data_IF_213861970094
#
_entry.id   IF_213861970094
#
_cell.length_a   1.000
_cell.length_b   1.000
_cell.length_c   1.000
_cell.angle_alpha   90.00
_cell.angle_beta   90.00
_cell.angle_gamma   90.00
#
_symmetry.space_group_name_H-M   'P 1'
#
loop_
_entity.id
_entity.type
_entity.pdbx_description
1 polymer ?
#
# COMPACT_ATOMS: atom_id res chain seq x y z
N UNK A 1 -9.03 -22.28 -25.81
CA UNK A 1 -9.53 -24.13 -25.66
C UNK A 1 -10.51 -24.50 -25.08
N UNK A 2 -10.73 -23.60 -24.00
CA UNK A 2 -11.42 -23.89 -22.47
C UNK A 2 -12.98 -23.63 -23.08
N UNK A 3 -13.32 -22.47 -24.10
CA UNK A 3 -14.96 -22.46 -24.33
C UNK A 3 -15.67 -23.33 -24.33
N UNK A 4 -15.05 -24.48 -25.78
CA UNK A 4 -16.09 -25.23 -26.41
C UNK A 4 -16.62 -26.57 -25.32
N UNK A 5 -15.69 -27.07 -24.23
CA UNK A 5 -16.07 -27.41 -23.42
C UNK A 5 -17.32 -26.93 -22.55
N UNK A 6 -17.01 -25.32 -22.36
CA UNK A 6 -18.21 -24.86 -21.62
C UNK A 6 -19.22 -24.52 -22.04
N UNK A 7 -19.47 -24.20 -23.25
CA UNK A 7 -20.87 -24.80 -24.53
C UNK A 7 -21.44 -26.38 -24.17
N UNK A 8 -20.50 -27.19 -24.13
CA UNK A 8 -20.58 -29.30 -24.14
C UNK A 8 -21.38 -28.80 -23.15
N UNK A 9 -21.02 -28.13 -21.37
CA UNK A 9 -21.13 -28.53 -20.43
C UNK A 9 -22.65 -28.03 -20.09
N UNK A 10 -22.60 -26.46 -20.77
CA UNK A 10 -24.05 -26.00 -20.78
C UNK A 10 -25.12 -26.61 -21.32
N UNK A 11 -25.31 -27.73 -22.23
CA UNK A 11 -25.62 -28.30 -23.28
C UNK A 11 -26.45 -29.15 -22.47
N UNK A 12 -25.63 -29.99 -21.37
CA UNK A 12 -25.70 -31.17 -20.93
C UNK A 12 -26.92 -30.34 -19.93
N UNK A 13 -26.45 -29.48 -18.98
CA UNK A 13 -27.51 -28.44 -17.96
C UNK A 13 -28.55 -27.98 -18.62
N UNK A 14 -28.62 -28.05 -19.68
CA UNK A 14 -29.89 -27.41 -20.06
C UNK A 14 -30.71 -28.69 -20.96
N UNK A 15 -30.12 -29.93 -21.29
CA UNK A 15 -30.47 -30.90 -21.28
C UNK A 15 -31.71 -31.66 -20.09
N UNK A 16 -30.62 -31.75 -18.87
CA UNK A 16 -31.14 -32.10 -17.61
C UNK A 16 -32.18 -31.26 -16.71
N UNK A 17 -32.68 -30.11 -17.34
CA UNK A 17 -33.78 -29.80 -16.91
C UNK A 17 -35.21 -30.18 -17.16
N UNK A 18 -35.83 -30.24 -16.27
CA UNK A 18 -37.37 -30.55 -16.54
C UNK A 18 -37.78 -29.36 -16.90
N UNK A 19 -37.82 -27.88 -16.50
CA UNK A 19 -38.36 -26.83 -17.36
C UNK A 19 -38.11 -25.95 -17.73
N UNK A 20 -37.99 -25.64 -19.15
CA UNK A 20 -37.81 -24.55 -19.73
C UNK A 20 -36.77 -23.48 -19.08
N UNK A 21 -37.78 -22.73 -18.29
CA UNK A 21 -37.27 -21.57 -17.34
C UNK A 21 -36.14 -21.93 -16.33
N UNK A 22 -36.08 -23.25 -15.67
CA UNK A 22 -35.22 -23.23 -14.96
C UNK A 22 -34.36 -23.65 -16.05
N UNK A 23 -33.98 -24.08 -17.25
CA UNK A 23 -33.13 -24.70 -17.88
C UNK A 23 -32.45 -23.34 -18.57
N UNK A 24 -33.02 -22.37 -18.94
CA UNK A 24 -32.34 -21.32 -19.30
C UNK A 24 -31.39 -20.27 -18.21
N UNK A 25 -32.39 -20.12 -16.52
CA UNK A 25 -31.65 -19.73 -15.32
C UNK A 25 -30.04 -20.59 -15.19
N UNK A 26 -30.28 -21.80 -15.45
CA UNK A 26 -28.98 -22.86 -14.94
C UNK A 26 -27.93 -22.80 -15.90
N UNK A 27 -28.21 -23.16 -17.51
CA UNK A 27 -27.61 -22.56 -18.46
C UNK A 27 -27.12 -21.16 -18.27
N UNK A 28 -28.06 -19.92 -18.76
CA UNK A 28 -26.88 -18.42 -18.59
C UNK A 28 -26.21 -18.77 -17.48
N UNK A 29 -26.36 -19.19 -16.18
CA UNK A 29 -25.09 -18.30 -14.98
C UNK A 29 -24.39 -19.65 -15.07
N UNK A 30 -24.18 -20.56 -15.69
CA UNK A 30 -23.44 -21.26 -16.46
C UNK A 30 -22.40 -20.52 -17.28
N UNK A 31 -23.03 -20.62 -18.26
CA UNK A 31 -22.27 -19.29 -19.16
C UNK A 31 -21.63 -18.23 -18.93
N UNK A 32 -22.10 -17.64 -18.45
CA UNK A 32 -21.53 -16.11 -17.61
C UNK A 32 -20.72 -16.79 -16.67
N UNK A 33 -20.56 -17.51 -15.98
CA UNK A 33 -19.73 -18.04 -14.97
C UNK A 33 -18.27 -18.52 -16.14
N UNK A 34 -18.81 -19.76 -16.92
CA UNK A 34 -17.44 -20.27 -17.37
C UNK A 34 -16.98 -19.70 -18.74
N UNK A 35 -17.64 -18.31 -18.98
CA UNK A 35 -16.80 -17.45 -20.15
C UNK A 35 -16.37 -16.21 -20.00
N UNK A 36 -16.79 -15.57 -18.68
CA UNK A 36 -16.28 -14.82 -17.58
C UNK A 36 -15.03 -15.08 -17.32
N UNK A 37 -14.47 -16.01 -16.52
CA UNK A 37 -13.26 -16.54 -16.03
C UNK A 37 -12.25 -16.70 -17.16
N UNK A 38 -12.73 -17.58 -18.04
CA UNK A 38 -11.19 -17.93 -19.35
C UNK A 38 -11.35 -16.41 -20.08
N UNK A 39 -12.27 -15.67 -20.03
CA UNK A 39 -12.11 -14.54 -21.33
C UNK A 39 -11.60 -13.77 -20.41
N UNK A 40 -11.71 -13.53 -18.97
CA UNK A 40 -10.89 -12.36 -17.79
C UNK A 40 -9.56 -12.90 -18.11
N UNK A 41 -9.21 -14.02 -18.05
CA UNK A 41 -7.82 -14.57 -17.68
C UNK A 41 -6.76 -14.69 -18.85
N UNK A 42 -7.91 -14.87 -20.32
CA UNK A 42 -6.75 -15.06 -21.56
C UNK A 42 -7.36 -13.48 -22.38
N UNK A 43 -7.76 -12.61 -22.34
CA UNK A 43 -8.09 -11.09 -22.79
C UNK A 43 -7.49 -10.05 -21.98
N UNK A 44 -7.68 -10.44 -20.48
CA UNK A 44 -7.20 -8.93 -19.47
C UNK A 44 -5.52 -9.67 -19.03
N UNK A 45 -4.44 -8.73 -19.50
CA UNK A 45 -3.23 -8.44 -19.32
C UNK A 45 -3.07 -8.15 -17.87
N UNK A 46 -3.78 -7.44 -17.53
CA UNK A 46 -3.87 -6.88 -16.34
C UNK A 46 -5.01 -7.27 -15.05
N UNK A 47 -4.60 -8.41 -14.63
CA UNK A 47 -5.82 -9.13 -13.65
C UNK A 47 -5.60 -8.21 -11.96
N UNK A 48 -6.52 -7.67 -11.36
CA UNK A 48 -6.43 -7.11 -10.18
C UNK A 48 -7.27 -8.11 -9.50
N UNK A 49 -7.31 -8.04 -8.12
CA UNK A 49 -8.16 -8.78 -7.21
C UNK A 49 -9.88 -8.23 -7.07
N UNK A 50 -10.16 -6.90 -8.18
CA UNK A 50 -11.60 -6.03 -7.68
C UNK A 50 -11.40 -6.84 -9.41
N UNK A 51 -10.86 -7.36 -10.31
CA UNK A 51 -11.91 -7.81 -11.85
C UNK A 51 -12.51 -9.17 -11.41
N UNK A 52 -12.67 -9.93 -10.47
CA UNK A 52 -12.39 -11.21 -9.61
C UNK A 52 -14.45 -11.05 -9.02
N UNK A 53 -14.44 -9.64 -8.45
CA UNK A 53 -15.71 -9.46 -7.25
C UNK A 53 -16.94 -9.42 -8.31
N UNK A 54 -17.07 -9.17 -9.82
CA UNK A 54 -18.98 -9.71 -10.54
C UNK A 54 -18.76 -11.04 -10.33
N UNK A 55 -17.59 -12.23 -10.67
CA UNK A 55 -17.25 -13.51 -10.73
C UNK A 55 -18.04 -14.31 -9.10
N UNK A 56 -17.42 -13.67 -8.52
CA UNK A 56 -17.64 -14.48 -7.24
C UNK A 56 -19.07 -14.89 -7.07
N UNK A 57 -19.73 -14.03 -6.42
CA UNK A 57 -21.07 -14.31 -6.33
C UNK A 57 -21.79 -15.06 -7.29
N UNK A 58 -21.70 -15.03 -8.88
CA UNK A 58 -22.49 -16.06 -9.64
C UNK A 58 -21.72 -18.01 -9.17
N UNK A 59 -19.86 -17.70 -9.26
CA UNK A 59 -19.75 -18.57 -9.11
C UNK A 59 -20.18 -19.42 -7.77
N UNK A 60 -20.77 -18.32 -6.71
CA UNK A 60 -20.59 -19.35 -5.24
C UNK A 60 -22.08 -19.94 -5.60
N UNK A 61 -23.16 -19.01 -6.49
CA UNK A 61 -24.24 -19.90 -6.39
C UNK A 61 -24.43 -21.07 -7.75
N UNK A 62 -23.66 -21.08 -8.51
CA UNK A 62 -23.07 -22.30 -9.07
C UNK A 62 -22.77 -23.35 -8.47
N UNK A 63 -21.52 -23.27 -7.73
CA UNK A 63 -20.67 -24.12 -6.94
C UNK A 63 -21.83 -24.51 -5.86
N UNK A 64 -22.64 -23.75 -5.06
CA UNK A 64 -23.44 -24.46 -4.06
C UNK A 64 -24.82 -24.67 -5.06
N UNK A 65 -25.40 -24.27 -6.03
CA UNK A 65 -26.28 -25.55 -6.83
C UNK A 65 -25.54 -26.44 -7.35
N UNK A 66 -24.19 -26.65 -7.70
CA UNK A 66 -23.70 -27.88 -7.78
C UNK A 66 -23.66 -28.80 -6.87
N UNK A 67 -22.97 -28.54 -5.47
CA UNK A 67 -23.21 -29.24 -4.19
C UNK A 67 -24.42 -30.02 -3.87
N UNK A 68 -25.28 -28.86 -4.41
CA UNK A 68 -26.55 -29.61 -3.62
C UNK A 68 -27.22 -30.30 -4.49
N UNK A 69 -26.85 -30.65 -5.85
CA UNK A 69 -27.10 -31.94 -6.71
C UNK A 69 -26.51 -32.64 -6.62
N UNK A 70 -25.05 -32.80 -5.77
CA UNK A 70 -24.81 -33.92 -5.38
C UNK A 70 -24.51 -34.49 -3.91
N UNK A 71 -25.22 -33.78 -3.54
CA UNK A 71 -25.29 -33.88 -1.51
C UNK A 71 -26.32 -35.23 -1.69
N UNK A 72 -27.53 -35.47 -2.02
CA UNK A 72 -27.82 -36.80 -2.26
C UNK A 72 -27.35 -37.97 -2.62
N UNK A 73 -26.09 -38.15 -3.65
CA UNK A 73 -25.29 -39.43 -4.33
C UNK A 73 -24.21 -39.32 -2.85
N UNK A 74 -23.84 -38.55 -2.62
CA UNK A 74 -23.19 -38.79 -1.13
C UNK A 74 -23.70 -39.40 -0.20
N UNK A 75 -24.91 -38.76 0.36
CA UNK A 75 -25.91 -39.19 1.50
C UNK A 75 -26.38 -41.02 1.60
N UNK A 76 -25.66 -41.44 0.18
CA UNK A 76 -26.51 -42.87 0.17
C UNK A 76 -24.73 -43.70 -0.41
N UNK A 77 -23.66 -43.34 -0.11
CA UNK A 77 -22.71 -43.81 0.13
C UNK A 77 -22.01 -44.55 1.10
N UNK A 78 -22.19 -43.93 2.78
CA UNK A 78 -21.66 -44.31 3.33
C UNK A 78 -22.30 -44.11 4.56
N UNK A 79 -22.62 -45.31 5.77
CA UNK A 79 -23.06 -45.14 6.40
C UNK A 79 -23.49 -44.28 8.25
N UNK A 80 -21.80 -43.65 8.41
CA UNK A 80 -21.21 -42.61 9.14
C UNK A 80 -21.60 -41.01 9.03
N UNK A 81 -21.60 -41.17 7.44
CA UNK A 81 -20.93 -39.83 7.03
C UNK A 81 -22.18 -39.26 6.27
N UNK A 82 -23.17 -40.47 5.70
CA UNK A 82 -24.69 -39.72 5.39
C UNK A 82 -25.54 -39.52 5.92
N UNK A 83 -25.45 -39.60 7.33
CA UNK A 83 -26.19 -39.31 8.46
C UNK A 83 -26.16 -37.90 8.81
N UNK A 84 -24.79 -37.31 8.73
CA UNK A 84 -24.46 -36.09 8.75
C UNK A 84 -24.94 -34.98 7.91
N UNK A 85 -24.58 -35.55 6.66
CA UNK A 85 -25.21 -34.89 4.78
C UNK A 85 -26.76 -34.70 4.50
N UNK A 86 -27.62 -35.64 5.65
CA UNK A 86 -28.76 -35.84 5.55
C UNK A 86 -29.66 -34.97 6.67
N UNK A 87 -28.39 -34.54 7.09
CA UNK A 87 -29.10 -33.11 8.51
C UNK A 87 -28.46 -31.69 8.01
N UNK A 88 -27.37 -31.93 7.09
CA UNK A 88 -26.62 -30.56 7.27
C UNK A 88 -26.42 -30.70 5.74
N UNK A 89 -26.96 -30.03 4.55
CA UNK A 89 -26.61 -30.20 2.87
C UNK A 89 -25.09 -29.38 2.66
N UNK A 90 -24.52 -30.10 1.86
CA UNK A 90 -23.30 -30.41 1.42
C UNK A 90 -22.67 -28.67 1.57
N UNK A 91 -23.39 -28.03 0.78
CA UNK A 91 -22.95 -26.33 0.77
C UNK A 91 -22.93 -25.80 1.98
N UNK A 92 -24.05 -25.96 2.90
CA UNK A 92 -23.83 -25.40 4.73
C UNK A 92 -22.98 -26.30 5.27
N UNK A 93 -22.07 -26.99 5.16
CA UNK A 93 -21.10 -27.76 5.27
C UNK A 93 -20.03 -27.52 4.94
N UNK A 94 -20.04 -26.79 3.69
CA UNK A 94 -18.38 -26.16 2.87
C UNK A 94 -18.34 -24.48 3.39
N UNK A 95 -19.85 -23.66 3.50
CA UNK A 95 -19.86 -22.52 3.86
C UNK A 95 -18.94 -22.65 5.24
N UNK A 96 -19.44 -23.46 6.22
CA UNK A 96 -19.12 -23.54 7.98
C UNK A 96 -18.03 -23.63 7.87
N UNK A 97 -17.33 -24.52 6.79
CA UNK A 97 -15.45 -24.53 6.81
C UNK A 97 -14.74 -23.53 6.25
N UNK A 98 -15.24 -22.70 5.24
CA UNK A 98 -15.11 -22.00 4.70
C UNK A 98 -14.91 -20.76 5.63
N UNK A 99 -16.07 -20.51 6.62
CA UNK A 99 -15.88 -19.20 7.77
C UNK A 99 -15.17 -19.75 8.44
N UNK A 100 -14.74 -20.92 9.22
CA UNK A 100 -13.90 -21.02 10.46
C UNK A 100 -12.34 -20.98 9.64
N UNK A 101 -12.24 -21.32 8.21
CA UNK A 101 -10.83 -20.82 7.53
C UNK A 101 -10.69 -19.70 7.34
N UNK A 102 -11.81 -18.90 6.94
CA UNK A 102 -11.47 -17.14 7.04
C UNK A 102 -11.45 -16.58 8.68
N UNK A 103 -11.81 -17.15 9.65
CA UNK A 103 -11.48 -16.99 11.42
C UNK A 103 -9.93 -16.94 11.62
N UNK A 104 -9.59 -18.25 11.13
CA UNK A 104 -8.33 -18.42 11.07
C UNK A 104 -7.23 -17.86 10.57
N UNK A 105 -6.96 -17.98 8.89
CA UNK A 105 -6.47 -17.43 8.27
C UNK A 105 -6.43 -16.11 8.35
N UNK A 106 -8.00 -15.15 8.87
CA UNK A 106 -7.66 -13.16 8.45
C UNK A 106 -8.63 -13.53 9.66
N UNK A 107 -7.39 -13.18 10.92
CA UNK A 107 -8.18 -13.20 12.40
C UNK A 107 -8.93 -11.28 12.21
N UNK A 108 -9.75 -11.33 12.28
CA UNK A 108 -10.39 -9.94 12.48
C UNK A 108 -9.95 -8.96 13.16
N UNK A 109 -9.33 -9.94 14.42
CA UNK A 109 -8.66 -8.79 15.88
C UNK A 109 -7.23 -8.55 15.55
N UNK A 110 -6.59 -8.76 14.32
CA UNK A 110 -5.85 -8.12 13.77
C UNK A 110 -5.72 -7.02 12.98
N UNK A 111 -5.93 -5.76 13.44
CA UNK A 111 -6.28 -4.46 12.64
C UNK A 111 -4.53 -4.58 11.32
N UNK A 112 -4.79 -4.88 10.41
CA UNK A 112 -3.84 -5.13 9.63
C UNK A 112 -3.86 -3.22 8.52
N UNK A 113 -5.65 -2.85 8.94
CA UNK A 113 -5.87 -1.35 8.59
C UNK A 113 -4.54 -0.40 9.17
N UNK A 114 -4.12 -0.33 10.76
CA UNK A 114 -3.71 0.25 11.68
C UNK A 114 -2.13 1.18 10.85
N UNK A 115 -1.77 0.16 9.89
CA UNK A 115 -0.52 1.11 9.09
C UNK A 115 -1.03 1.90 8.28
N UNK A 116 -1.83 1.53 7.50
CA UNK A 116 -2.68 2.88 6.62
C UNK A 116 -3.20 4.32 6.87
N UNK A 117 -4.16 3.64 8.39
CA UNK A 117 -4.61 4.25 8.91
C UNK A 117 -4.27 5.35 9.70
N UNK A 118 -2.78 4.83 10.40
CA UNK A 118 -1.65 5.31 10.75
C UNK A 118 -0.80 6.41 10.24
N UNK A 119 -0.42 5.61 8.99
CA UNK A 119 0.48 6.62 7.81
C UNK A 119 -0.82 7.97 6.92
N UNK A 120 -2.36 8.01 6.71
CA UNK A 120 -3.33 8.95 6.47
C UNK A 120 -3.08 9.80 7.62
N UNK A 121 -3.24 9.53 8.85
CA UNK A 121 -3.07 9.95 9.80
C UNK A 121 -1.99 11.33 10.50
N UNK A 122 -0.90 10.19 9.72
CA UNK A 122 0.50 11.26 9.85
C UNK A 122 0.61 12.03 9.07
N UNK A 123 0.24 12.20 7.60
CA UNK A 123 0.10 12.56 6.70
C UNK A 123 -1.02 14.23 6.96
N UNK A 124 -1.82 13.37 7.26
CA UNK A 124 -3.45 14.68 7.35
C UNK A 124 -2.90 15.62 8.34
N UNK A 125 -1.96 15.31 9.67
CA UNK A 125 -1.79 15.55 10.87
C UNK A 125 -0.14 16.61 10.63
N UNK A 126 0.42 16.27 9.55
CA UNK A 126 1.62 16.67 9.07
C UNK A 126 1.29 18.30 7.93
N UNK A 127 0.47 17.60 7.60
CA UNK A 127 0.01 18.72 6.25
C UNK A 127 -1.64 19.39 6.10
N UNK A 128 -1.25 20.28 5.50
CA UNK A 128 -2.57 21.56 5.33
C UNK A 128 -3.17 21.35 4.23
N UNK A 129 -4.57 21.51 3.59
CA UNK A 129 -5.37 21.23 2.42
C UNK A 129 -4.51 21.76 0.92
N UNK A 130 -3.69 22.97 1.14
CA UNK A 130 -2.98 23.12 0.05
C UNK A 130 -1.33 23.01 -0.16
N UNK A 131 -0.68 21.95 0.89
CA UNK A 131 0.21 21.21 0.91
C UNK A 131 0.46 19.78 -0.50
N UNK A 132 1.68 19.86 -0.86
CA UNK A 132 2.01 18.96 -2.02
C UNK A 132 2.50 17.67 -0.58
N UNK A 133 1.79 16.69 -1.29
CA UNK A 133 2.85 14.94 -0.48
C UNK A 133 3.12 14.55 -1.45
N UNK A 134 3.86 13.88 -1.42
CA UNK A 134 5.43 13.02 -2.74
C UNK A 134 4.90 11.63 -1.99
N UNK A 135 3.37 11.26 -2.49
CA UNK A 135 2.87 9.91 -2.62
C UNK A 135 2.80 9.17 -3.91
N UNK A 136 3.46 7.88 -4.11
CA UNK A 136 3.79 7.76 -5.31
C UNK A 136 2.10 7.09 -5.97
N UNK A 137 1.19 7.72 -5.31
CA UNK A 137 -0.09 8.04 -5.83
C UNK A 137 -0.48 8.60 -7.14
N UNK A 138 0.06 8.59 -8.01
CA UNK A 138 -0.74 9.20 -9.36
C UNK A 138 -0.15 8.20 -10.21
N UNK A 139 -1.83 7.93 -10.80
CA UNK A 139 -2.54 7.17 -10.84
C UNK A 139 -1.57 5.78 -11.74
N UNK A 140 -1.72 4.62 -10.48
CA UNK A 140 -1.19 3.47 -11.48
C UNK A 140 0.41 2.88 -11.61
N UNK A 141 0.80 3.27 -10.72
CA UNK A 141 2.52 2.94 -10.85
C UNK A 141 1.94 1.13 -10.92
N UNK A 142 1.09 0.01 -11.67
CA UNK A 142 1.11 -1.00 -11.74
C UNK A 142 2.53 -0.94 -12.29
N UNK A 143 2.74 -2.49 -12.48
CA UNK A 143 3.74 -3.48 -13.46
C UNK A 143 3.81 -2.32 -14.66
N UNK A 144 3.11 -2.58 -15.60
CA UNK A 144 2.87 -1.35 -16.43
C UNK A 144 3.89 -0.74 -17.22
N UNK A 145 3.02 0.73 -15.99
CA UNK A 145 3.82 1.76 -15.35
C UNK A 145 5.20 1.53 -15.18
N UNK A 146 5.82 1.24 -14.13
CA UNK A 146 6.91 0.94 -13.86
C UNK A 146 8.15 0.25 -15.00
N UNK A 147 7.41 -0.75 -15.75
CA UNK A 147 8.43 -1.05 -16.94
C UNK A 147 7.91 -0.13 -17.66
N UNK A 148 7.63 1.03 -17.85
CA UNK A 148 7.78 1.52 -19.13
C UNK A 148 9.01 2.63 -18.61
N UNK A 149 8.53 2.88 -17.75
CA UNK A 149 9.75 3.79 -17.15
C UNK A 149 10.81 3.14 -16.75
N UNK A 150 11.11 1.73 -16.46
CA UNK A 150 12.65 0.99 -16.34
C UNK A 150 13.36 1.25 -18.05
N UNK A 151 12.15 1.19 -19.13
CA UNK A 151 12.38 0.58 -20.81
C UNK A 151 12.51 2.46 -21.40
N UNK A 152 12.16 3.22 -20.35
CA UNK A 152 12.72 5.07 -20.85
C UNK A 152 11.46 5.18 -21.55
N UNK A 153 10.54 5.20 -21.45
CA UNK A 153 9.01 5.47 -22.32
C UNK A 153 8.40 6.27 -21.66
N UNK A 154 8.39 6.41 -20.47
CA UNK A 154 8.05 7.57 -19.72
C UNK A 154 9.01 8.45 -19.26
N UNK A 155 9.11 9.65 -19.14
CA UNK A 155 10.10 10.43 -18.01
C UNK A 155 9.56 10.30 -16.56
N UNK A 156 10.87 9.98 -16.02
CA UNK A 156 10.47 10.17 -14.70
C UNK A 156 10.95 11.17 -14.09
N UNK A 157 9.78 12.54 -13.80
CA UNK A 157 10.31 13.59 -13.13
C UNK A 157 9.92 13.67 -11.57
N UNK A 158 9.45 12.75 -10.92
CA UNK A 158 9.25 12.96 -9.64
C UNK A 158 9.76 13.49 -8.97
N UNK A 159 10.96 13.68 -9.22
CA UNK A 159 12.08 14.50 -7.91
C UNK A 159 12.00 15.89 -8.33
N UNK A 160 11.88 16.07 -9.83
CA UNK A 160 11.95 17.91 -10.21
C UNK A 160 10.38 18.22 -9.78
N UNK A 161 9.37 17.25 -9.47
CA UNK A 161 8.09 17.92 -9.69
C UNK A 161 8.32 17.75 -7.85
N UNK A 162 8.67 17.40 -6.90
CA UNK A 162 8.92 16.97 -5.64
C UNK A 162 9.58 18.68 -5.25
N UNK A 163 10.43 19.34 -5.92
CA UNK A 163 11.10 20.83 -5.79
C UNK A 163 10.01 21.76 -6.26
N UNK A 164 9.58 21.28 -7.81
CA UNK A 164 8.88 22.45 -8.20
C UNK A 164 7.29 22.86 -7.43
N UNK A 165 6.92 21.46 -6.23
CA UNK A 165 5.66 21.41 -5.59
C UNK A 165 5.99 21.69 -3.90
N UNK A 166 7.53 21.84 -3.64
CA UNK A 166 7.88 22.21 -2.36
C UNK A 166 7.12 20.86 -1.40
N UNK A 167 7.09 19.56 -2.10
CA UNK A 167 6.42 18.65 -1.17
C UNK A 167 7.65 18.08 -0.16
N UNK A 168 7.09 19.00 1.14
CA UNK A 168 7.66 18.49 2.52
C UNK A 168 7.73 17.01 3.28
N UNK A 169 6.61 16.68 2.40
CA UNK A 169 6.27 14.97 2.77
C UNK A 169 6.30 14.06 2.05
N UNK A 170 6.82 13.05 2.26
CA UNK A 170 6.77 11.57 1.55
C UNK A 170 6.46 10.56 1.93
N UNK A 171 5.57 9.98 1.38
CA UNK A 171 4.77 8.47 1.90
C UNK A 171 5.86 6.96 1.25
N UNK A 172 5.87 6.64 1.59
CA UNK A 172 7.15 5.37 1.27
C UNK A 172 6.13 4.36 1.03
N UNK A 173 5.20 3.83 1.14
CA UNK A 173 4.18 3.08 0.97
C UNK A 173 4.21 2.78 -0.41
N UNK A 174 3.93 1.47 -1.17
CA UNK A 174 3.72 1.54 -2.24
C UNK A 174 4.59 0.99 -3.37
N UNK A 175 4.17 1.10 -4.45
CA UNK A 175 5.25 0.45 -5.37
C UNK A 175 5.64 2.10 -6.18
N UNK A 176 7.20 2.21 -6.12
CA UNK A 176 7.43 3.73 -6.40
C UNK A 176 9.17 3.22 -7.39
N UNK A 177 9.22 3.92 -8.59
CA UNK A 177 10.62 4.16 -8.98
C UNK A 177 11.48 4.22 -8.38
N UNK A 178 12.71 3.37 -9.15
CA UNK A 178 13.89 3.61 -8.77
C UNK A 178 14.69 4.87 -7.89
N UNK A 179 14.85 5.91 -9.21
CA UNK A 179 15.00 7.26 -8.85
C UNK A 179 14.62 8.11 -7.89
N UNK A 180 12.94 7.67 -7.75
CA UNK A 180 12.38 8.65 -6.80
C UNK A 180 12.28 8.09 -5.43
N UNK A 181 12.34 6.95 -5.20
CA UNK A 181 13.28 6.02 -4.24
C UNK A 181 14.56 6.19 -3.68
N UNK A 182 15.40 7.13 -4.29
CA UNK A 182 16.93 7.24 -4.29
C UNK A 182 17.07 8.80 -3.82
N UNK A 183 15.97 9.83 -4.65
CA UNK A 183 15.83 11.25 -3.82
C UNK A 183 15.33 11.16 -2.56
N UNK A 184 13.88 9.98 -2.35
CA UNK A 184 13.63 10.45 -1.12
C UNK A 184 14.73 9.75 0.00
N UNK A 185 15.43 8.53 0.00
CA UNK A 185 16.05 8.31 0.50
C UNK A 185 17.43 9.33 0.94
N UNK A 186 17.58 10.03 -0.15
CA UNK A 186 18.69 11.36 -0.12
C UNK A 186 18.28 12.77 1.06
N UNK A 187 17.02 12.94 0.49
CA UNK A 187 16.74 13.99 0.88
C UNK A 187 15.57 14.07 1.92
N UNK A 188 14.81 12.96 2.65
CA UNK A 188 14.01 13.36 3.41
C UNK A 188 14.60 11.79 4.86
N UNK A 189 14.41 12.09 5.78
CA UNK A 189 14.01 11.92 7.37
C UNK A 189 12.84 11.08 7.50
N UNK A 190 12.97 9.88 8.10
CA UNK A 190 11.94 8.57 8.33
C UNK A 190 11.86 8.87 9.96
N UNK A 191 10.46 9.66 9.76
CA UNK A 191 9.69 10.03 11.26
C UNK A 191 8.34 8.85 11.92
N UNK A 192 8.53 7.77 11.47
CA UNK A 192 7.14 6.86 11.76
C UNK A 192 6.51 6.07 10.87
N UNK A 193 6.39 4.83 10.60
CA UNK A 193 4.93 4.40 9.97
C UNK A 193 5.17 4.47 8.24
N UNK A 194 6.28 4.67 7.80
CA UNK A 194 6.51 4.88 6.49
C UNK A 194 6.73 6.20 5.92
N UNK A 195 6.10 7.01 7.09
CA UNK A 195 6.33 8.62 6.57
C UNK A 195 7.26 9.09 6.78
N UNK A 196 8.00 10.25 6.01
CA UNK A 196 9.64 10.90 5.82
C UNK A 196 9.18 12.06 5.52
N UNK A 197 9.57 12.98 5.85
CA UNK A 197 9.87 14.79 5.86
C UNK A 197 11.06 14.80 5.86
N UNK A 198 11.11 16.23 5.05
CA UNK A 198 12.09 16.39 4.24
C UNK A 198 13.42 17.18 5.16
N UNK A 199 14.49 16.66 5.46
CA UNK A 199 15.27 17.04 6.28
C UNK A 199 16.81 16.29 6.17
N UNK A 200 17.96 16.12 6.52
CA UNK A 200 19.16 16.06 6.94
C UNK A 200 19.85 15.75 7.88
N UNK A 201 20.28 14.72 8.22
CA UNK A 201 21.53 14.45 9.42
C UNK A 201 22.74 15.50 8.89
N UNK A 202 22.82 16.02 10.24
CA UNK A 202 24.40 17.40 9.91
C UNK A 202 25.09 15.94 10.10
N UNK A 203 26.40 16.38 9.00
CA UNK A 203 27.86 15.53 9.50
C UNK A 203 28.34 17.03 9.48
N UNK A 204 29.48 16.37 10.99
CA UNK A 204 30.54 17.26 10.99
C UNK A 204 31.44 17.22 9.43
N UNK A 205 32.10 18.42 9.31
CA UNK A 205 32.80 19.06 8.21
C UNK A 205 34.19 17.90 9.02
N UNK A 206 35.09 17.43 7.78
CA UNK A 206 36.57 16.81 8.27
C UNK A 206 37.51 17.71 8.70
N UNK A 207 37.38 19.10 8.70
CA UNK A 207 38.42 20.16 9.29
C UNK A 207 37.81 20.47 10.02
N UNK A 208 36.47 20.90 10.90
CA UNK A 208 36.01 21.32 12.13
C UNK A 208 34.75 20.36 12.35
N UNK A 209 35.27 20.10 13.42
CA UNK A 209 33.86 19.02 14.56
C UNK A 209 32.67 19.72 14.50
N UNK A 210 32.77 21.21 14.76
CA UNK A 210 31.49 22.05 15.20
C UNK A 210 31.15 22.69 14.12
N UNK A 211 31.89 22.65 12.40
CA UNK A 211 31.19 23.06 11.03
C UNK A 211 30.38 21.93 10.67
N UNK A 212 28.74 22.68 10.29
CA UNK A 212 28.37 21.19 9.66
C UNK A 212 28.02 21.63 8.19
N UNK A 213 28.16 20.95 7.17
CA UNK A 213 27.84 21.58 5.79
C UNK A 213 26.51 20.03 5.59
N UNK A 214 25.78 21.01 4.49
CA UNK A 214 24.47 19.90 3.94
C UNK A 214 24.07 21.13 2.99
N UNK A 215 23.63 20.06 2.09
CA UNK A 215 22.63 20.56 0.86
C UNK A 215 21.41 20.43 1.03
N UNK A 216 20.14 21.30 0.86
CA UNK A 216 19.07 21.52 0.73
C UNK A 216 18.55 21.55 -0.47
N UNK A 217 17.84 20.28 -0.73
CA UNK A 217 17.12 20.22 -2.69
C UNK A 217 15.82 21.13 -2.28
N UNK A 218 14.87 21.04 -1.42
CA UNK A 218 13.70 21.48 -1.43
C UNK A 218 13.49 22.56 -0.32
N UNK A 219 13.02 23.63 -1.24
CA UNK A 219 12.75 25.15 -0.41
C UNK A 219 11.98 24.64 0.61
N UNK A 220 12.22 24.99 1.80
CA UNK A 220 11.12 25.16 3.07
C UNK A 220 12.14 25.67 4.32
N UNK A 221 10.53 26.37 5.37
CA UNK A 221 11.58 26.62 6.67
C UNK A 221 11.70 25.23 7.55
N UNK A 222 13.36 25.49 7.94
CA UNK A 222 13.76 24.05 8.37
C UNK A 222 13.81 24.45 9.97
N UNK A 223 14.10 23.43 10.72
CA UNK A 223 14.26 23.58 12.30
C UNK A 223 15.24 22.83 12.23
N UNK A 224 16.96 23.06 13.02
CA UNK A 224 18.08 21.90 13.36
C UNK A 224 17.72 21.52 15.02
N UNK A 225 17.53 20.20 14.91
CA UNK A 225 17.53 19.78 16.30
C UNK A 225 18.42 18.56 16.32
N UNK A 226 18.58 18.76 17.87
CA UNK A 226 19.34 17.14 18.67
C UNK A 226 18.36 16.59 18.93
N UNK A 227 18.96 15.17 19.45
CA UNK A 227 18.43 14.33 20.12
C UNK A 227 18.08 14.87 21.72
N UNK A 228 19.24 15.63 22.26
CA UNK A 228 19.57 15.54 23.58
C UNK A 228 18.91 17.37 23.82
N UNK A 229 18.03 18.00 23.82
CA UNK A 229 17.49 18.77 23.24
C UNK A 229 17.83 20.07 22.53
N UNK A 230 17.48 21.63 22.83
CA UNK A 230 17.37 22.58 21.91
C UNK A 230 19.54 23.04 21.27
N UNK A 231 19.61 23.55 20.07
CA UNK A 231 20.22 23.80 19.52
C UNK A 231 20.47 25.38 19.47
N UNK A 232 22.04 25.48 20.16
CA UNK A 232 22.79 27.14 19.44
C UNK A 232 23.56 26.69 18.81
N UNK A 233 23.75 28.07 17.85
CA UNK A 233 24.70 28.29 17.19
C UNK A 233 24.89 29.49 16.03
N UNK A 234 25.42 29.18 14.77
CA UNK A 234 25.05 30.41 13.50
C UNK A 234 24.65 29.28 12.24
N UNK A 235 24.30 30.03 11.56
CA UNK A 235 23.29 29.35 10.64
C UNK A 235 23.71 30.14 9.06
N UNK A 236 23.96 29.41 8.45
CA UNK A 236 24.61 30.78 7.34
C UNK A 236 25.55 32.35 8.00
N UNK A 237 26.14 31.47 8.91
CA UNK A 237 26.87 33.19 9.74
C UNK A 237 26.12 34.30 10.20
N UNK A 238 24.48 33.83 10.32
CA UNK A 238 23.63 34.41 11.23
C UNK A 238 23.20 34.13 12.23
N UNK A 239 23.05 34.65 13.81
CA UNK A 239 22.32 33.39 15.19
C UNK A 239 21.17 32.67 14.60
N UNK A 240 21.23 31.47 15.15
CA UNK A 240 20.15 30.75 15.14
C UNK A 240 19.44 30.66 15.90
N UNK A 241 17.71 31.23 15.61
CA UNK A 241 16.81 31.62 16.48
C UNK A 241 16.05 30.72 16.65
N UNK A 242 15.85 29.42 15.78
CA UNK A 242 14.81 28.67 15.52
C UNK A 242 14.66 28.25 14.02
N UNK A 243 13.19 28.32 13.52
CA UNK A 243 13.00 28.25 11.80
C UNK A 243 13.19 29.84 11.02
N UNK A 244 14.06 28.71 9.70
CA UNK A 244 14.58 29.44 9.02
C UNK A 244 14.58 28.96 7.36
N UNK A 245 13.65 29.57 6.67
CA UNK A 245 13.72 29.26 5.46
C UNK A 245 14.79 29.58 4.84
N UNK A 246 15.16 27.85 4.10
CA UNK A 246 16.16 27.44 3.60
C UNK A 246 16.43 28.09 1.54
N UNK A 247 16.70 28.46 0.95
CA UNK A 247 16.48 27.75 -0.35
C UNK A 247 17.21 26.83 -0.86
N UNK A 248 17.38 25.95 -1.94
CA UNK A 248 18.30 25.36 -2.18
C UNK A 248 19.72 25.86 -2.63
N UNK A 249 19.67 24.71 -2.00
CA UNK A 249 22.09 25.13 -1.86
C UNK A 249 22.61 24.66 -0.88
N UNK A 250 23.80 24.95 -0.26
CA UNK A 250 24.77 24.47 0.48
C UNK A 250 24.78 25.96 1.67
N UNK A 251 24.14 24.72 2.65
CA UNK A 251 24.17 25.55 3.83
C UNK A 251 25.07 25.07 5.03
N UNK A 252 25.73 26.23 6.25
CA UNK A 252 27.17 25.83 6.95
C UNK A 252 26.17 25.95 8.58
N UNK A 253 26.00 25.31 9.15
CA UNK A 253 25.73 25.48 10.38
C UNK A 253 27.07 25.61 11.28
N UNK A 254 27.59 26.11 12.49
CA UNK A 254 28.26 26.19 13.17
C UNK A 254 27.92 26.12 14.50
N UNK A 255 27.75 25.07 15.33
CA UNK A 255 27.60 25.03 17.03
C UNK A 255 28.44 25.41 17.98
N UNK A 256 27.74 26.02 18.71
CA UNK A 256 28.33 26.78 19.65
C UNK A 256 27.77 25.82 20.87
N UNK A 257 26.83 24.78 20.99
CA UNK A 257 26.58 23.64 22.00
C UNK A 257 27.73 22.66 21.52
N UNK A 258 28.15 21.54 22.27
CA UNK A 258 28.11 20.04 22.12
C UNK A 258 27.16 18.88 22.28
N UNK A 259 26.37 19.10 20.93
CA UNK A 259 25.71 18.23 20.73
C UNK A 259 26.32 16.99 19.54
N UNK A 260 25.41 15.75 19.64
CA UNK A 260 26.00 15.07 19.07
C UNK A 260 24.59 14.47 18.28
N UNK A 261 24.79 14.49 16.90
CA UNK A 261 23.61 13.73 15.84
C UNK A 261 22.80 14.73 15.91
N UNK A 262 23.16 16.22 15.37
CA UNK A 262 21.91 16.73 14.62
C UNK A 262 21.66 16.82 13.01
N UNK A 263 20.26 17.32 13.16
CA UNK A 263 19.18 17.62 11.97
C UNK A 263 18.85 18.28 11.55
N UNK A 264 19.02 19.02 10.64
CA UNK A 264 18.03 19.64 9.97
C UNK A 264 16.67 19.26 9.46
N UNK A 265 15.62 19.28 9.95
CA UNK A 265 14.41 18.99 9.61
C UNK A 265 13.38 20.13 9.24
N UNK A 266 12.00 19.88 8.25
CA UNK A 266 11.08 21.02 8.42
C UNK A 266 10.58 21.31 9.41
N UNK A 267 10.12 22.69 9.66
CA UNK A 267 9.95 23.26 10.84
C UNK A 267 8.40 22.99 10.73
N UNK A 268 7.60 22.72 10.44
CA UNK A 268 6.48 22.39 10.94
C UNK A 268 6.42 20.77 10.98
N UNK A 269 7.19 19.96 10.95
CA UNK A 269 7.40 19.05 11.41
C UNK A 269 7.47 18.76 12.84
N UNK A 270 8.44 19.54 12.99
CA UNK A 270 9.23 19.84 14.12
C UNK A 270 8.14 20.18 15.44
N UNK A 271 7.20 21.20 14.65
CA UNK A 271 6.15 21.76 15.64
C UNK A 271 5.11 20.91 16.17
N UNK A 272 4.46 20.08 15.22
CA UNK A 272 3.66 18.91 15.25
C UNK A 272 4.08 17.68 15.89
N UNK A 273 5.72 17.75 16.52
CA UNK A 273 6.49 16.69 17.08
C UNK A 273 6.63 15.51 16.66
N UNK A 274 7.13 15.53 15.36
CA UNK A 274 7.76 14.73 14.19
C UNK A 274 9.08 14.83 14.73
N UNK A 275 9.38 13.98 15.41
CA UNK A 275 11.22 13.47 15.52
C UNK A 275 11.80 12.39 14.42
N UNK A 276 12.74 12.48 14.13
CA UNK A 276 13.64 11.04 13.61
C UNK A 276 13.21 9.97 14.52
N UNK A 277 13.11 8.97 13.52
CA UNK A 277 12.65 7.83 14.04
C UNK A 277 14.45 7.56 14.82
N UNK A 278 15.28 7.61 14.94
CA UNK A 278 16.88 7.31 15.20
C UNK A 278 16.90 8.13 16.28
N UNK A 279 16.22 9.00 16.53
CA UNK A 279 16.11 9.42 18.03
C UNK A 279 15.00 8.71 19.25
N UNK A 280 14.45 7.78 18.86
CA UNK A 280 13.55 6.99 19.22
C UNK A 280 14.29 5.31 19.61
N UNK A 281 14.57 4.40 20.67
CA UNK A 281 14.78 3.16 21.11
C UNK A 281 14.34 2.58 19.74
N UNK A 282 14.14 1.42 19.33
CA UNK A 282 14.06 0.51 18.66
C UNK A 282 13.01 0.20 18.71
N UNK A 283 12.12 0.50 18.56
CA UNK A 283 10.48 -0.74 18.28
C UNK A 283 10.72 -2.03 18.45
N UNK A 284 10.50 -2.86 19.36
CA UNK A 284 10.53 -4.45 18.82
C UNK A 284 9.69 -4.14 17.97
N UNK A 285 10.25 -5.53 16.99
CA UNK A 285 9.47 -5.99 15.96
C UNK A 285 8.44 -6.83 16.16
N UNK A 286 7.12 -7.10 16.16
CA UNK A 286 6.08 -7.60 16.48
C UNK A 286 5.62 -8.38 14.93
#
# INVERSE_FOLDING_TARGET
>A
IVFPFVIYAARLIVRAAPEPALAFRRGFIFLVCGFYAPALYSFWNLLTRQDDLPYYPLAFILVSGGLLAISPYFARYDSRIGRYFRRIPLPAFVALLELILLIASRPFWIDRARLETGLLRGVLKLTDPGDYVLRCFWPVTESIMLERLARHLVVDNAAARAVETRACVAAMKGRMPLRAKQFIWKNYISVGNDLRVVGRFLRPSPTDGRRMEFEVVIPAPYKIIARDGPVTGTLDGTPYEGARFLAPGEHTFVQTSSRTQLAALWARAVDRNFLPEKYFPRRPKW
#
